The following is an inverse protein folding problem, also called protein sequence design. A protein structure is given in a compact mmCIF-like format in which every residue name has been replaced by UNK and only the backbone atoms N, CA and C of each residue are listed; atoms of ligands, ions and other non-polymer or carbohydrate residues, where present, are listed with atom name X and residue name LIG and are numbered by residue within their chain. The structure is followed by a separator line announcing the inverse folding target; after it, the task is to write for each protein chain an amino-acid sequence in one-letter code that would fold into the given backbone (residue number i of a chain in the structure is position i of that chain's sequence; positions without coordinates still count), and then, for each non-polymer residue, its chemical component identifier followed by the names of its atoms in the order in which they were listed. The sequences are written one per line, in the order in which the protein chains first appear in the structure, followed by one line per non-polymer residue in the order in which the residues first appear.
data_IF_507065959908
#
_entry.id   IF_507065959908
#
_cell.length_a   1.000
_cell.length_b   1.000
_cell.length_c   1.000
_cell.angle_alpha   90.00
_cell.angle_beta   90.00
_cell.angle_gamma   90.00
#
_symmetry.space_group_name_H-M   'P 1'
#
loop_
_entity.id
_entity.type
_entity.pdbx_description
1 polymer ?
#
# COMPACT_ATOMS: atom_id res chain seq x y z
N UNK A 1 45.70 29.29 31.33
CA UNK A 1 45.31 28.80 29.56
C UNK A 1 45.77 27.83 28.52
N UNK A 2 44.93 26.48 28.98
CA UNK A 2 45.83 25.04 28.07
C UNK A 2 45.00 25.63 26.46
N UNK A 3 45.36 25.69 25.19
CA UNK A 3 44.61 25.33 24.24
C UNK A 3 45.12 24.41 23.91
N UNK A 4 43.89 23.34 24.24
CA UNK A 4 43.92 22.11 23.53
C UNK A 4 43.98 21.95 21.95
N UNK A 5 45.03 21.75 21.29
CA UNK A 5 45.24 21.52 19.94
C UNK A 5 44.15 20.72 19.74
N UNK A 6 42.88 20.84 18.81
CA UNK A 6 42.57 19.38 18.11
C UNK A 6 43.03 18.94 16.98
N UNK A 7 44.09 17.49 17.09
CA UNK A 7 44.38 16.96 16.16
C UNK A 7 43.17 16.35 15.35
N UNK A 8 43.06 16.81 13.89
CA UNK A 8 42.27 16.60 12.78
C UNK A 8 42.46 14.88 12.51
N UNK A 9 42.00 14.01 12.55
CA UNK A 9 42.49 12.41 12.39
C UNK A 9 41.90 12.41 11.08
N UNK A 10 41.61 12.82 10.17
CA UNK A 10 41.20 12.50 8.67
C UNK A 10 40.00 11.16 8.34
N UNK A 11 39.65 10.55 9.93
CA UNK A 11 38.45 9.40 10.15
C UNK A 11 37.04 10.17 9.94
N UNK A 12 36.60 10.35 8.62
CA UNK A 12 35.45 10.53 8.70
C UNK A 12 34.24 9.34 9.67
N UNK A 13 33.99 9.95 10.40
CA UNK A 13 32.78 8.66 11.41
C UNK A 13 32.06 7.81 10.54
N UNK A 14 32.24 6.77 10.08
CA UNK A 14 31.25 5.87 10.02
C UNK A 14 30.06 6.32 10.03
N UNK A 15 29.00 6.61 9.30
CA UNK A 15 27.86 6.56 9.13
C UNK A 15 27.17 5.18 9.83
N UNK A 16 26.75 5.42 11.57
CA UNK A 16 26.03 4.02 11.86
C UNK A 16 25.32 4.27 10.90
N UNK A 17 24.97 3.49 10.15
CA UNK A 17 23.29 3.28 9.29
C UNK A 17 22.78 1.86 10.12
N UNK A 18 22.00 2.84 11.16
CA UNK A 18 20.94 1.70 11.73
C UNK A 18 19.98 1.73 10.41
N UNK A 19 19.66 -0.10 10.49
CA UNK A 19 19.04 -0.11 9.44
C UNK A 19 17.79 0.38 10.05
N UNK A 20 16.95 1.21 8.65
CA UNK A 20 15.42 1.41 9.48
C UNK A 20 14.46 0.46 9.56
N UNK A 21 14.51 0.07 10.90
CA UNK A 21 13.83 -1.04 11.62
C UNK A 21 12.25 0.06 11.15
N UNK A 22 11.75 -0.24 10.23
CA UNK A 22 10.24 -0.18 9.31
C UNK A 22 9.81 -1.33 10.73
N UNK A 23 9.13 -0.64 11.39
CA UNK A 23 8.66 -1.19 12.75
C UNK A 23 7.49 -1.88 12.57
N UNK A 24 7.08 -1.91 11.09
CA UNK A 24 5.88 -2.84 10.65
C UNK A 24 5.31 -4.33 11.52
N UNK A 25 4.99 -4.36 12.21
CA UNK A 25 4.90 -5.89 13.20
C UNK A 25 4.61 -6.98 11.60
N UNK A 26 5.23 -7.82 11.97
CA UNK A 26 4.57 -8.80 10.57
C UNK A 26 3.93 -9.07 10.58
N UNK A 27 2.45 -9.06 11.23
CA UNK A 27 0.77 -9.17 11.05
C UNK A 27 0.62 -8.03 9.28
N UNK A 28 1.02 -7.01 9.43
CA UNK A 28 0.87 -5.52 8.76
C UNK A 28 1.67 -5.97 7.54
N UNK A 29 2.75 -6.34 7.19
CA UNK A 29 3.38 -6.94 5.99
C UNK A 29 2.96 -8.36 5.85
N UNK A 30 2.29 -9.13 6.39
CA UNK A 30 1.50 -10.54 5.46
C UNK A 30 -0.17 -9.58 5.23
N UNK A 31 -0.74 -8.62 5.81
CA UNK A 31 -1.69 -8.32 5.30
C UNK A 31 -1.57 -7.12 4.02
N UNK A 32 -0.21 -6.81 3.92
CA UNK A 32 -0.01 -6.07 2.01
C UNK A 32 -0.31 -6.85 1.09
N UNK A 33 0.93 -8.46 1.42
CA UNK A 33 0.35 -9.62 0.63
C UNK A 33 -1.02 -10.27 -0.06
N UNK A 34 -1.68 -10.31 1.32
CA UNK A 34 -3.00 -10.66 0.87
C UNK A 34 -3.57 -9.69 0.30
N UNK A 35 -3.65 -7.94 0.54
CA UNK A 35 -4.57 -7.29 -0.11
C UNK A 35 -3.73 -6.97 -1.57
N UNK A 36 -2.52 -7.70 -1.70
CA UNK A 36 -1.59 -7.30 -3.31
C UNK A 36 -2.52 -8.52 -4.09
N UNK A 37 -2.13 -9.82 -3.46
CA UNK A 37 -3.14 -11.20 -3.65
C UNK A 37 -3.94 -10.88 -4.40
N UNK A 38 -5.44 -10.24 -3.49
CA UNK A 38 -6.43 -10.04 -3.87
C UNK A 38 -6.87 -8.95 -4.94
N UNK A 39 -5.95 -8.44 -4.81
CA UNK A 39 -6.11 -6.93 -5.84
C UNK A 39 -6.26 -7.27 -7.45
N UNK A 40 -4.59 -8.37 -6.96
CA UNK A 40 -4.44 -9.26 -8.52
C UNK A 40 -5.79 -10.37 -8.72
N UNK A 41 -6.19 -10.57 -8.10
CA UNK A 41 -7.13 -11.86 -8.74
C UNK A 41 -8.56 -10.94 -8.89
N UNK A 42 -9.15 -10.21 -8.34
CA UNK A 42 -9.89 -9.02 -8.81
C UNK A 42 -9.97 -8.64 -10.00
N UNK A 43 -8.65 -7.77 -10.44
CA UNK A 43 -7.65 -7.52 -11.88
C UNK A 43 -8.41 -8.87 -13.07
N UNK A 44 -8.16 -10.11 -12.45
CA UNK A 44 -8.09 -11.46 -13.53
C UNK A 44 -9.49 -11.37 -13.95
N UNK A 45 -10.61 -11.45 -12.82
CA UNK A 45 -12.02 -11.47 -13.17
C UNK A 45 -12.89 -10.73 -13.74
N UNK A 46 -12.19 -9.33 -13.51
CA UNK A 46 -12.17 -7.98 -14.47
C UNK A 46 -12.04 -8.28 -15.82
N UNK A 47 -11.12 -9.06 -16.10
CA UNK A 47 -10.05 -9.18 -17.48
C UNK A 47 -10.88 -10.73 -17.88
N UNK A 48 -11.76 -11.54 -17.31
CA UNK A 48 -12.14 -12.74 -18.11
C UNK A 48 -13.45 -11.96 -18.05
N UNK A 49 -14.44 -10.77 -17.74
CA UNK A 49 -15.40 -10.41 -18.02
C UNK A 49 -16.61 -10.97 -17.09
N UNK A 50 -15.94 -10.96 -15.74
CA UNK A 50 -17.08 -11.23 -14.93
C UNK A 50 -17.20 -10.35 -14.10
N UNK A 51 -18.65 -9.91 -13.70
CA UNK A 51 -18.87 -9.19 -12.68
C UNK A 51 -18.75 -9.10 -11.61
N UNK A 52 -18.25 -10.13 -10.94
CA UNK A 52 -17.81 -10.54 -9.66
C UNK A 52 -16.39 -9.97 -9.10
N UNK A 53 -15.88 -9.71 -10.47
CA UNK A 53 -14.24 -8.79 -10.00
C UNK A 53 -14.79 -7.70 -9.70
N UNK A 54 -15.40 -6.79 -9.94
CA UNK A 54 -15.71 -5.06 -9.30
C UNK A 54 -15.75 -5.55 -7.68
N UNK A 55 -16.71 -6.59 -7.63
CA UNK A 55 -16.95 -6.59 -5.90
C UNK A 55 -15.49 -7.00 -5.07
N UNK A 56 -14.74 -8.21 -5.40
CA UNK A 56 -13.62 -8.23 -5.15
C UNK A 56 -12.52 -7.03 -5.01
N UNK A 57 -12.70 -6.63 -6.44
CA UNK A 57 -11.99 -5.03 -6.01
C UNK A 57 -12.08 -4.78 -5.02
N UNK A 58 -13.59 -4.50 -5.04
CA UNK A 58 -14.05 -3.22 -3.63
C UNK A 58 -13.44 -3.57 -2.59
N UNK A 59 -13.46 -5.13 -1.98
CA UNK A 59 -13.24 -5.82 -0.81
C UNK A 59 -11.37 -5.83 -0.94
N UNK A 60 -10.72 -5.68 -1.74
CA UNK A 60 -9.15 -5.59 -1.87
C UNK A 60 -8.91 -4.03 -1.37
N UNK A 61 -9.77 -3.36 -2.10
CA UNK A 61 -9.64 -1.59 -1.71
C UNK A 61 -9.71 -1.63 0.03
N UNK A 62 -10.84 -1.79 0.31
CA UNK A 62 -10.82 -1.94 1.92
C UNK A 62 -9.75 -1.97 2.69
N UNK A 63 -9.20 -3.74 2.07
CA UNK A 63 -7.81 -4.02 2.91
C UNK A 63 -6.73 -2.55 2.90
N UNK A 64 -6.86 -2.18 1.61
CA UNK A 64 -5.53 -1.09 1.38
C UNK A 64 -5.85 -0.17 2.04
N UNK A 65 -7.61 0.55 2.35
CA UNK A 65 -7.69 1.57 3.65
C UNK A 65 -7.02 0.88 4.71
N UNK A 66 -6.95 0.15 5.29
CA UNK A 66 -6.88 -0.10 6.59
C UNK A 66 -5.21 -0.43 6.48
N UNK A 67 -4.95 -1.02 5.56
CA UNK A 67 -3.19 -0.47 5.46
C UNK A 67 -2.90 1.00 5.49
N UNK A 68 -3.66 1.53 4.64
CA UNK A 68 -3.41 2.77 4.36
C UNK A 68 -2.92 3.24 6.08
N UNK A 69 -4.28 3.03 6.48
CA UNK A 69 -4.01 3.93 8.33
C UNK A 69 -3.28 3.50 9.13
N UNK A 70 -2.81 1.80 8.89
CA UNK A 70 -2.02 1.79 10.01
C UNK A 70 -0.54 1.93 9.37
N UNK A 71 -0.12 2.19 8.29
CA UNK A 71 0.97 2.64 7.45
C UNK A 71 1.54 4.09 7.62
N UNK A 72 0.07 4.74 7.74
CA UNK A 72 0.65 6.25 7.60
C UNK A 72 0.49 6.95 6.08
N UNK A 73 0.01 6.16 5.42
CA UNK A 73 0.73 6.22 4.04
C UNK A 73 -0.90 6.92 3.31
N UNK A 74 -1.21 8.00 3.63
CA UNK A 74 -2.53 8.80 2.90
C UNK A 74 -2.26 8.99 0.83
N UNK A 75 -1.27 8.68 0.61
CA UNK A 75 -1.32 8.59 -0.57
C UNK A 75 -2.08 7.00 -1.38
N UNK A 76 -2.03 6.02 -0.52
CA UNK A 76 -2.93 4.88 -0.54
C UNK A 76 -4.51 5.31 -0.90
N UNK A 77 -4.78 6.33 0.61
CA UNK A 77 -5.96 6.24 0.35
C UNK A 77 -6.83 7.56 -0.69
N UNK A 78 -5.82 7.93 -1.37
CA UNK A 78 -6.53 9.23 -2.80
C UNK A 78 -6.43 8.25 -4.04
N UNK A 79 -5.75 6.97 -3.76
CA UNK A 79 -5.89 6.04 -4.78
C UNK A 79 -7.25 4.78 -4.77
N UNK A 80 -7.10 4.37 -3.30
CA UNK A 80 -8.09 3.81 -3.19
C UNK A 80 -9.59 3.74 -3.04
N UNK A 81 -9.68 5.06 -3.02
CA UNK A 81 -11.49 5.59 -2.80
C UNK A 81 -11.74 5.51 -3.79
N UNK A 82 -11.17 6.81 -5.34
CA UNK A 82 -11.96 6.84 -6.30
C UNK A 82 -11.93 5.53 -6.91
N UNK A 83 -10.85 4.34 -6.47
CA UNK A 83 -10.92 2.83 -7.38
C UNK A 83 -12.23 2.37 -6.84
N UNK A 84 -12.56 2.65 -5.63
CA UNK A 84 -14.01 1.82 -4.84
C UNK A 84 -14.81 2.40 -5.74
N UNK A 85 -15.24 4.16 -5.71
CA UNK A 85 -16.25 4.30 -6.37
C UNK A 85 -16.52 4.09 -7.78
N UNK A 86 -15.57 3.97 -8.67
CA UNK A 86 -15.18 3.59 -10.38
C UNK A 86 -15.74 1.85 -9.83
N UNK A 87 -15.35 1.01 -9.51
CA UNK A 87 -15.81 -0.54 -9.23
C UNK A 87 -16.93 -0.58 -8.53
N UNK A 88 -18.03 0.28 -8.00
CA UNK A 88 -19.22 0.30 -7.76
C UNK A 88 -19.85 0.82 -9.00
N UNK A 89 -19.25 1.94 -9.84
CA UNK A 89 -20.30 2.30 -10.73
C UNK A 89 -20.04 1.40 -11.90
N UNK A 90 -19.03 0.82 -12.24
CA UNK A 90 -18.56 -0.47 -13.19
C UNK A 90 -19.65 -1.59 -13.05
N UNK A 91 -19.60 -1.96 -11.66
CA UNK A 91 -20.61 -3.03 -11.41
C UNK A 91 -22.36 -2.87 -11.56
N UNK A 92 -22.62 -1.79 -11.34
CA UNK A 92 -23.93 -1.09 -11.59
C UNK A 92 -24.02 -1.05 -13.19
N UNK A 93 -22.60 -0.48 -13.66
CA UNK A 93 -23.18 -0.59 -15.56
C UNK A 93 -22.92 -1.61 -16.12
N UNK A 94 -22.63 -2.77 -15.54
CA UNK A 94 -22.62 -4.17 -15.81
C UNK A 94 -24.17 -5.15 -15.58
N UNK A 95 -24.51 -4.29 -14.56
CA UNK A 95 -25.45 -4.93 -13.90
C UNK A 95 -26.71 -4.70 -15.03
N UNK A 96 -26.70 -3.08 -15.59
CA UNK A 96 -27.85 -2.36 -16.05
C UNK A 96 -27.75 -2.60 -17.39
N UNK A 97 -26.33 -2.93 -17.97
CA UNK A 97 -26.33 -2.76 -19.64
C UNK A 97 -26.14 -4.69 -20.29
N UNK A 98 -27.51 -5.28 -19.42
CA UNK A 98 -27.83 -6.64 -20.33
C UNK A 98 -28.46 -6.51 -20.54
N UNK A 99 -29.08 -5.87 -21.32
CA UNK A 99 -30.20 -5.46 -22.72
C UNK A 99 -29.39 -5.62 -23.85
#
# INVERSE_FOLDING_TARGET
PRSSIAIWTGEVPARSHKPFDAGSSPAIAIMHWIAAIITLFAKYLVGCKDKWGHIVHVVAELMWIYVAFQTRIWGLLLIAVPTIGLSIYNFWKWHHGKE
#
